data_IF_207050130620
#
_entry.id   IF_207050130620
#
_cell.length_a   1.000
_cell.length_b   1.000
_cell.length_c   1.000
_cell.angle_alpha   90.00
_cell.angle_beta   90.00
_cell.angle_gamma   90.00
#
_symmetry.space_group_name_H-M   'P 1'
#
loop_
_entity.id
_entity.type
_entity.pdbx_description
1 polymer ?
#
# COMPACT_ATOMS: atom_id res chain seq x y z
N UNK A 1 -19.53 -3.28 6.50
CA UNK A 1 -18.36 -4.07 6.05
C UNK A 1 -16.88 -2.50 5.56
N UNK A 2 -15.45 -2.70 6.34
CA UNK A 2 -15.12 -1.76 5.92
C UNK A 2 -13.90 -2.35 4.53
N UNK A 3 -13.41 -1.54 4.12
CA UNK A 3 -12.38 -1.60 3.03
C UNK A 3 -11.67 -0.89 2.77
N UNK A 4 -10.66 -1.30 2.83
CA UNK A 4 -9.00 -0.47 2.93
C UNK A 4 -8.67 -0.96 1.78
N UNK A 5 -7.54 -0.61 0.82
CA UNK A 5 -6.69 -0.19 -0.46
C UNK A 5 -5.15 0.79 0.03
N UNK A 6 -4.33 -0.44 0.06
CA UNK A 6 -3.01 0.39 0.34
C UNK A 6 -2.47 0.48 -1.02
N UNK A 7 -2.07 1.53 -1.80
CA UNK A 7 -1.57 1.91 -2.67
C UNK A 7 -0.10 2.44 -2.83
N UNK A 8 0.68 1.67 -3.64
CA UNK A 8 2.22 1.93 -3.22
C UNK A 8 2.59 1.76 -4.14
N UNK A 9 3.92 2.40 -4.77
CA UNK A 9 5.24 1.54 -5.77
C UNK A 9 5.48 0.14 -5.87
N UNK A 10 5.63 -0.23 -6.49
CA UNK A 10 5.63 -1.47 -6.64
C UNK A 10 7.95 -1.67 -7.10
N UNK A 11 7.90 -1.71 -5.39
CA UNK A 11 9.54 -1.61 -5.17
C UNK A 11 10.13 -2.52 -4.38
N UNK A 12 9.56 -4.14 -4.64
CA UNK A 12 10.16 -5.31 -3.79
C UNK A 12 9.40 -5.73 -2.72
N UNK A 13 8.42 -5.29 -2.21
CA UNK A 13 7.53 -5.69 -0.90
C UNK A 13 6.83 -7.06 -1.27
N UNK A 14 7.70 -7.89 0.04
CA UNK A 14 7.64 -9.48 0.06
C UNK A 14 6.35 -9.87 0.24
N UNK A 15 5.92 -10.95 0.49
CA UNK A 15 4.31 -11.75 0.60
C UNK A 15 4.56 -11.31 2.04
N UNK A 16 5.51 -11.81 2.93
CA UNK A 16 5.37 -11.58 4.62
C UNK A 16 4.90 -9.91 5.04
N UNK A 17 5.54 -9.06 3.98
CA UNK A 17 5.50 -7.38 4.77
C UNK A 17 3.78 -7.46 4.24
N UNK A 18 3.01 -8.08 2.68
CA UNK A 18 1.68 -7.60 2.76
C UNK A 18 1.02 -8.61 3.89
N UNK A 19 1.58 -9.50 4.01
CA UNK A 19 0.24 -10.08 5.21
C UNK A 19 0.51 -9.06 6.09
N UNK A 20 1.99 -8.69 6.73
CA UNK A 20 2.01 -7.65 8.48
C UNK A 20 0.62 -6.56 7.77
N UNK A 21 1.27 -5.80 6.87
CA UNK A 21 0.24 -4.91 6.42
C UNK A 21 -1.15 -5.26 6.44
N UNK A 22 -1.83 -6.55 5.78
CA UNK A 22 -3.03 -6.80 6.09
C UNK A 22 -3.57 -7.04 7.41
N UNK A 23 -2.96 -7.66 7.90
CA UNK A 23 -3.09 -7.91 9.82
C UNK A 23 -3.33 -6.46 10.23
N UNK A 24 -2.40 -6.28 10.47
CA UNK A 24 -2.19 -4.22 10.85
C UNK A 24 -3.21 -3.57 10.82
N UNK A 25 -3.46 -3.31 9.24
CA UNK A 25 -4.66 -2.51 9.01
C UNK A 25 -6.23 -3.18 9.67
N UNK A 26 -6.07 -4.70 9.75
CA UNK A 26 -7.33 -5.24 10.36
C UNK A 26 -7.29 -4.69 11.78
N UNK A 27 -6.08 -5.16 12.10
CA UNK A 27 -6.42 -5.08 13.70
C UNK A 27 -6.77 -3.52 14.17
N UNK A 28 -5.95 -2.86 13.36
CA UNK A 28 -6.27 -1.35 13.55
C UNK A 28 -7.54 -0.80 13.70
N UNK A 29 -8.36 -1.46 12.39
CA UNK A 29 -9.80 -1.15 12.24
C UNK A 29 -11.08 -1.73 13.45
N UNK A 30 -10.38 -3.35 13.75
CA UNK A 30 -11.11 -3.73 15.03
C UNK A 30 -10.95 -2.65 16.34
N UNK A 31 -9.17 -2.41 16.62
CA UNK A 31 -9.07 -1.93 17.97
C UNK A 31 -9.86 -0.31 18.00
N UNK A 32 -9.75 0.30 17.05
CA UNK A 32 -10.48 2.34 16.93
C UNK A 32 -11.66 2.09 16.80
N UNK A 33 -12.60 1.34 15.69
CA UNK A 33 -13.63 1.38 15.13
C UNK A 33 -14.66 -0.22 15.74
N UNK A 34 -14.09 -1.06 16.10
CA UNK A 34 -14.87 -2.39 16.67
C UNK A 34 -15.47 -2.96 15.48
N UNK A 35 -14.69 -2.88 14.59
CA UNK A 35 -15.27 -3.87 13.39
C UNK A 35 -14.85 -4.92 13.45
N UNK A 36 -15.81 -5.74 12.32
CA UNK A 36 -15.88 -7.50 12.72
C UNK A 36 -14.33 -7.92 11.59
N UNK A 37 -13.33 -8.27 12.20
CA UNK A 37 -12.11 -8.85 11.17
C UNK A 37 -12.23 -10.05 10.19
N UNK A 38 -13.46 -10.75 11.01
CA UNK A 38 -14.02 -11.54 9.59
C UNK A 38 -14.63 -11.00 8.23
N UNK A 39 -14.98 -9.32 8.32
CA UNK A 39 -15.85 -8.96 7.00
C UNK A 39 -14.90 -7.66 6.69
N UNK A 40 -13.71 -7.34 7.22
CA UNK A 40 -12.80 -6.77 6.56
C UNK A 40 -12.00 -6.59 5.48
N UNK A 41 -12.07 -6.00 4.98
CA UNK A 41 -11.07 -6.39 3.48
C UNK A 41 -10.13 -5.46 3.13
N UNK A 42 -9.28 -5.79 2.89
CA UNK A 42 -7.66 -4.99 2.80
C UNK A 42 -6.98 -5.22 1.20
N UNK A 43 -6.70 -4.69 0.31
CA UNK A 43 -6.58 -5.18 -0.38
C UNK A 43 -5.22 -3.91 -0.69
N UNK A 44 -3.95 -4.77 -1.28
CA UNK A 44 -2.34 -4.08 -1.62
C UNK A 44 -2.68 -3.90 -3.39
N UNK A 45 -2.44 -2.66 -3.70
CA UNK A 45 -1.99 -1.97 -5.21
C UNK A 45 -0.72 -2.01 -5.26
N UNK A 46 -0.06 -2.61 -6.00
CA UNK A 46 1.59 -2.23 -6.05
C UNK A 46 1.71 -1.40 -7.57
N UNK A 47 1.72 -0.62 -7.98
CA UNK A 47 1.79 0.53 -8.83
C UNK A 47 3.37 0.20 -9.88
N UNK A 48 3.55 -0.14 -11.10
CA UNK A 48 5.21 0.38 -11.58
C UNK A 48 5.34 1.80 -11.46
N UNK A 49 6.69 2.21 -11.17
CA UNK A 49 7.10 3.46 -10.98
C UNK A 49 6.73 4.58 -12.24
N UNK A 50 6.81 4.15 -13.54
CA UNK A 50 6.66 4.34 -14.70
C UNK A 50 4.65 4.87 -14.53
N UNK A 51 4.79 4.26 -13.81
CA UNK A 51 2.72 4.82 -13.69
C UNK A 51 2.54 5.58 -12.68
N UNK A 52 3.61 6.04 -11.68
CA UNK A 52 3.26 6.98 -10.73
C UNK A 52 3.66 8.21 -10.84
N UNK A 53 2.80 9.28 -11.16
CA UNK A 53 3.00 10.49 -11.47
C UNK A 53 3.41 11.87 -10.05
N UNK A 54 4.19 12.23 -10.26
CA UNK A 54 4.23 13.61 -9.12
C UNK A 54 4.82 15.06 -9.66
N UNK A 55 3.91 15.81 -9.55
CA UNK A 55 4.65 16.79 -10.33
C UNK A 55 4.62 17.05 -11.73
N UNK A 56 3.86 16.25 -12.30
CA UNK A 56 3.60 15.86 -14.04
C UNK A 56 5.06 15.31 -14.30
N UNK A 57 5.81 14.59 -13.61
CA UNK A 57 6.70 13.54 -14.06
C UNK A 57 6.67 12.30 -13.21
N UNK A 58 7.20 11.06 -14.20
CA UNK A 58 7.02 9.70 -13.56
C UNK A 58 7.99 9.48 -11.84
N UNK A 59 7.37 8.90 -10.94
CA UNK A 59 9.07 8.94 -10.14
C UNK A 59 10.17 7.57 -10.61
N UNK A 60 9.98 7.02 -11.61
CA UNK A 60 11.21 6.04 -12.16
C UNK A 60 12.23 7.08 -12.54
N UNK A 61 11.80 8.51 -13.32
CA UNK A 61 12.85 9.48 -13.68
C UNK A 61 13.07 10.30 -12.91
N UNK A 62 12.12 10.88 -11.58
CA UNK A 62 12.59 11.39 -10.35
C UNK A 62 13.69 10.43 -9.64
N UNK A 63 13.57 9.36 -9.60
CA UNK A 63 14.66 8.61 -8.82
C UNK A 63 15.91 8.45 -9.05
N UNK A 64 15.79 8.56 -10.61
CA UNK A 64 17.20 8.40 -11.93
C UNK A 64 17.91 10.10 -11.11
N UNK A 65 17.19 10.93 -11.29
CA UNK A 65 17.91 12.31 -11.16
C UNK A 65 18.88 12.91 -9.42
N UNK A 66 17.48 11.37 -8.62
CA UNK A 66 18.08 12.06 -6.88
C UNK A 66 19.50 11.32 -6.25
N UNK A 67 19.68 10.04 -7.71
CA UNK A 67 20.87 9.21 -7.42
C UNK A 67 21.82 10.07 -7.75
N UNK A 68 23.09 10.04 -7.02
CA UNK A 68 23.78 10.69 -7.28
C UNK A 68 25.20 9.98 -8.34
#
# INVERSE_FOLDING_TARGET
MPYVNIKITKEGATKEQKEQLISGVTNLLVSVLGKNPATTVVTIDEVDMDNWGIGGQQVSELRKKLKP
#
